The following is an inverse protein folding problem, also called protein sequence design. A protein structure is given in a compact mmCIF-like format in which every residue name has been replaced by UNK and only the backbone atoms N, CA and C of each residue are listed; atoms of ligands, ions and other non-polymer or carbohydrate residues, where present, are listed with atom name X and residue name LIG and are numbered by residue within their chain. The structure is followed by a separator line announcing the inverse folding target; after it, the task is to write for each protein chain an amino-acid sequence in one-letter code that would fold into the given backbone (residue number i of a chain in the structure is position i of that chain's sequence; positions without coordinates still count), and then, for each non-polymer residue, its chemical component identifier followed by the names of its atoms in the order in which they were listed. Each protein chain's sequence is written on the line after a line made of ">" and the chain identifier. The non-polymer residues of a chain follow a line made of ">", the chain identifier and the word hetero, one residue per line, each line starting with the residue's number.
data_IF_932568987905
#
_entry.id   IF_932568987905
#
_cell.length_a   1.000
_cell.length_b   1.000
_cell.length_c   1.000
_cell.angle_alpha   90.00
_cell.angle_beta   90.00
_cell.angle_gamma   90.00
#
_symmetry.space_group_name_H-M   'P 1'
#
loop_
_entity.id
_entity.type
_entity.pdbx_description
1 polymer ?
#
# COMPACT_ATOMS: atom_id res chain seq x y z
N UNK A 1 -13.73 -4.08 24.99
CA UNK A 1 -12.59 -4.56 25.14
C UNK A 1 -11.77 -5.65 24.05
N UNK A 2 -12.16 -5.40 23.00
CA UNK A 2 -12.24 -6.53 21.55
C UNK A 2 -11.54 -5.94 20.21
N UNK A 3 -11.71 -4.45 20.19
CA UNK A 3 -11.22 -3.88 18.45
C UNK A 3 -9.92 -3.53 18.37
N UNK A 4 -9.17 -3.46 19.81
CA UNK A 4 -8.02 -2.43 20.02
C UNK A 4 -6.97 -3.83 19.69
N UNK A 5 -7.27 -4.94 20.54
CA UNK A 5 -6.00 -5.90 20.81
C UNK A 5 -5.74 -6.41 19.85
N UNK A 6 -6.31 -7.12 18.32
CA UNK A 6 -6.12 -7.26 17.15
C UNK A 6 -5.51 -6.61 16.33
N UNK A 7 -5.59 -4.77 17.06
CA UNK A 7 -4.93 -3.77 15.76
C UNK A 7 -3.20 -3.82 16.41
N UNK A 8 -2.63 -4.50 17.12
CA UNK A 8 -1.72 -4.90 18.01
C UNK A 8 -0.61 -5.52 17.19
N UNK A 9 -0.56 -6.66 16.19
CA UNK A 9 0.42 -7.26 16.45
C UNK A 9 0.45 -7.60 14.59
N UNK A 10 -0.34 -6.68 13.95
CA UNK A 10 -0.60 -7.41 12.27
C UNK A 10 1.03 -6.66 12.06
N UNK A 11 1.52 -5.40 12.06
CA UNK A 11 3.06 -5.13 11.77
C UNK A 11 3.81 -5.41 11.94
N UNK A 12 3.76 -6.35 13.52
CA UNK A 12 4.99 -7.35 13.77
C UNK A 12 4.67 -8.75 13.19
N UNK A 13 3.73 -8.87 12.45
CA UNK A 13 4.08 -9.98 11.84
C UNK A 13 4.58 -10.07 10.41
N UNK A 14 4.06 -8.85 9.78
CA UNK A 14 5.61 -8.43 8.20
C UNK A 14 6.21 -8.17 8.80
N UNK A 15 6.45 -7.70 9.71
CA UNK A 15 8.47 -7.23 9.97
C UNK A 15 9.19 -8.41 10.35
N UNK A 16 8.67 -9.23 11.25
CA UNK A 16 8.93 -10.52 10.91
C UNK A 16 9.53 -11.62 9.92
N UNK A 17 8.03 -11.22 9.22
CA UNK A 17 8.16 -12.28 8.05
C UNK A 17 9.77 -11.48 7.06
N UNK A 18 9.31 -9.96 7.35
CA UNK A 18 10.64 -9.42 6.16
C UNK A 18 11.96 -9.27 7.08
N UNK A 19 12.00 -10.06 8.14
CA UNK A 19 13.54 -9.29 8.64
C UNK A 19 14.43 -10.92 8.34
N UNK A 20 13.49 -11.90 7.92
CA UNK A 20 14.94 -13.13 7.83
C UNK A 20 15.19 -13.38 6.20
N UNK A 21 14.87 -12.25 5.49
CA UNK A 21 14.81 -11.97 4.07
C UNK A 21 16.10 -11.61 3.86
N UNK A 22 16.82 -11.71 2.61
CA UNK A 22 17.51 -10.99 2.01
C UNK A 22 16.88 -9.86 1.14
N UNK A 23 18.00 -8.72 1.32
CA UNK A 23 17.14 -6.83 0.93
C UNK A 23 16.52 -7.59 -0.73
N UNK A 24 16.60 -8.04 -1.82
CA UNK A 24 16.08 -8.01 -2.62
C UNK A 24 14.76 -8.89 -2.08
N UNK A 25 14.57 -9.89 -1.29
CA UNK A 25 13.73 -10.45 -1.19
C UNK A 25 12.62 -9.51 -0.47
N UNK A 26 13.37 -8.98 0.86
CA UNK A 26 12.41 -8.26 1.44
C UNK A 26 11.67 -7.19 0.78
N UNK A 27 12.46 -6.20 0.04
CA UNK A 27 12.21 -5.56 -1.10
C UNK A 27 10.76 -5.78 -1.65
N UNK A 28 10.50 -6.53 -2.44
CA UNK A 28 9.71 -7.06 -3.42
C UNK A 28 8.51 -7.91 -2.72
N UNK A 29 9.08 -8.38 -1.82
CA UNK A 29 8.09 -9.18 -0.78
C UNK A 29 7.22 -8.30 -0.05
N UNK A 30 7.83 -6.78 0.77
CA UNK A 30 7.20 -5.60 1.53
C UNK A 30 5.81 -5.16 -0.02
N UNK A 31 6.48 -4.80 -0.83
CA UNK A 31 5.98 -3.90 -1.86
C UNK A 31 4.71 -4.57 -2.39
N UNK A 32 4.84 -6.10 -2.31
CA UNK A 32 3.37 -7.17 -2.59
C UNK A 32 2.35 -7.45 -1.56
N UNK A 33 2.79 -7.48 -0.23
CA UNK A 33 1.90 -7.23 0.59
C UNK A 33 1.39 -5.76 0.74
N UNK A 34 1.54 -4.87 0.58
CA UNK A 34 0.96 -3.61 0.33
C UNK A 34 0.06 -3.50 -0.89
N UNK A 35 0.55 -3.65 -2.06
CA UNK A 35 0.10 -4.15 -3.03
C UNK A 35 -1.60 -5.00 -2.66
N UNK A 36 -1.32 -6.02 -2.68
CA UNK A 36 -2.50 -6.78 -1.87
C UNK A 36 -3.24 -5.99 -0.94
N UNK A 37 -3.00 -5.58 0.16
CA UNK A 37 -3.76 -4.66 0.41
C UNK A 37 -4.94 -3.47 -0.18
N UNK A 38 -3.41 -2.77 -0.95
CA UNK A 38 -4.48 -1.62 -2.11
C UNK A 38 -5.43 -2.47 -2.60
N UNK A 39 -4.99 -3.33 -3.03
CA UNK A 39 -5.95 -4.23 -3.87
C UNK A 39 -7.33 -4.83 -3.78
N UNK A 40 -7.05 -5.40 -1.73
CA UNK A 40 -8.71 -5.06 -1.16
C UNK A 40 -9.46 -4.14 -0.56
N UNK A 41 -8.77 -2.83 -0.52
CA UNK A 41 -9.04 -1.56 -0.09
C UNK A 41 -9.81 -1.22 -1.32
N UNK A 42 -9.51 -1.39 -2.60
CA UNK A 42 -10.24 -0.82 -3.80
C UNK A 42 -11.57 -1.81 -3.80
N UNK A 43 -11.17 -2.82 -4.09
CA UNK A 43 -12.58 -3.87 -3.73
C UNK A 43 -13.07 -3.83 -2.93
N UNK A 44 -13.01 -2.98 -2.13
CA UNK A 44 -14.21 -2.83 -0.86
C UNK A 44 -14.69 -1.65 -1.10
N UNK A 45 -14.46 -0.74 -2.11
CA UNK A 45 -14.93 0.69 -1.98
C UNK A 45 -15.47 0.38 -3.63
N UNK A 46 -15.21 -0.60 -4.53
CA UNK A 46 -15.87 -0.74 -5.19
C UNK A 46 -17.50 -0.95 -5.34
N UNK A 47 -18.14 -1.06 -6.32
CA UNK A 47 -19.65 -1.74 -6.28
C UNK A 47 -19.12 -2.72 -6.19
N UNK A 48 -20.74 -3.81 -5.14
CA UNK A 48 -20.12 -5.16 -4.92
C UNK A 48 -20.57 -5.85 -6.15
N UNK A 49 -21.36 -5.49 -6.77
CA UNK A 49 -21.88 -6.52 -8.44
C UNK A 49 -20.93 -6.12 -9.57
N UNK A 50 -20.09 -4.97 -9.04
CA UNK A 50 -19.04 -5.18 -9.98
C UNK A 50 -18.08 -6.80 -10.42
N UNK A 51 -18.78 -7.32 -12.07
CA UNK A 51 -17.77 -8.73 -11.74
C UNK A 51 -15.99 -8.57 -12.56
N UNK A 52 -16.18 -7.03 -13.23
CA UNK A 52 -14.42 -7.12 -13.35
C UNK A 52 -13.66 -6.81 -12.35
N UNK A 53 -14.07 -6.64 -11.46
CA UNK A 53 -12.96 -6.24 -10.03
C UNK A 53 -11.74 -6.85 -9.58
N UNK A 54 -11.80 -8.27 -9.70
CA UNK A 54 -10.88 -9.35 -10.07
C UNK A 54 -9.86 -9.42 -11.19
N UNK A 55 -10.52 -8.93 -12.51
CA UNK A 55 -9.36 -8.83 -13.63
C UNK A 55 -8.65 -7.58 -13.57
N UNK A 56 -9.33 -6.27 -12.99
CA UNK A 56 -8.85 -4.80 -12.75
C UNK A 56 -8.08 -5.21 -12.09
N UNK A 57 -7.93 -5.70 -11.11
CA UNK A 57 -6.86 -6.30 -9.76
C UNK A 57 -6.05 -7.49 -10.52
N UNK A 58 -5.91 -8.07 -11.68
CA UNK A 58 -4.73 -8.79 -12.18
C UNK A 58 -3.39 -8.09 -12.23
N UNK A 59 -2.34 -8.74 -11.83
CA UNK A 59 -0.53 -8.13 -12.19
C UNK A 59 -0.92 -7.76 -13.62
N UNK A 60 -1.20 -8.07 -14.73
CA UNK A 60 -1.05 -7.38 -15.73
C UNK A 60 -2.14 -6.56 -16.32
N UNK A 61 -3.02 -6.08 -15.26
CA UNK A 61 -4.54 -5.22 -15.82
C UNK A 61 -3.86 -3.98 -15.34
N UNK A 62 -4.71 -2.68 -15.43
CA UNK A 62 -4.58 -1.36 -14.84
C UNK A 62 -4.46 -1.10 -13.59
N UNK A 63 -4.74 -1.87 -13.07
CA UNK A 63 -4.38 -1.64 -11.54
C UNK A 63 -4.22 -2.73 -10.92
N UNK A 64 -2.95 -3.80 -11.83
CA UNK A 64 -2.22 -5.26 -11.37
C UNK A 64 -1.31 -4.15 -10.74
N UNK A 65 -0.56 -3.37 -10.64
CA UNK A 65 0.63 -2.70 -9.75
C UNK A 65 0.17 -2.20 -8.05
N UNK A 66 1.38 -2.39 -7.47
CA UNK A 66 1.27 -1.21 -6.37
C UNK A 66 0.67 0.03 -6.62
N UNK A 67 1.81 0.60 -7.67
CA UNK A 67 1.70 2.13 -8.59
C UNK A 67 1.17 2.38 -8.54
N UNK A 68 0.25 1.91 -9.64
CA UNK A 68 -1.58 2.37 -9.90
C UNK A 68 -2.40 2.32 -9.12
N UNK A 69 -2.77 1.49 -8.38
CA UNK A 69 -3.24 1.32 -7.30
C UNK A 69 -3.01 2.40 -6.09
N UNK A 70 -2.24 2.95 -5.60
CA UNK A 70 -1.54 3.62 -4.91
C UNK A 70 -2.41 5.38 -5.07
N UNK A 71 -1.76 5.13 -6.82
CA UNK A 71 -2.69 6.84 -7.84
C UNK A 71 -3.87 6.70 -7.42
N UNK A 72 -4.92 5.49 -7.89
CA UNK A 72 -6.26 5.62 -7.69
C UNK A 72 -6.82 5.84 -6.12
N UNK A 73 -6.15 5.09 -5.12
CA UNK A 73 -6.59 4.98 -4.06
C UNK A 73 -6.75 6.55 -3.42
N UNK A 74 -5.88 7.19 -3.82
CA UNK A 74 -5.39 8.96 -3.76
C UNK A 74 -6.34 9.75 -4.32
N UNK A 75 -6.56 9.59 -5.31
CA UNK A 75 -7.33 9.76 -6.24
C UNK A 75 -9.12 9.73 -6.04
N UNK A 76 -9.18 8.42 -5.38
CA UNK A 76 -10.60 8.55 -4.67
C UNK A 76 -10.77 8.92 -3.21
N UNK A 77 -9.56 9.47 -2.43
CA UNK A 77 -9.53 10.14 -1.01
C UNK A 77 -9.61 8.75 -0.11
N UNK A 78 -9.28 7.85 -0.36
CA UNK A 78 -9.31 6.57 0.44
C UNK A 78 -8.00 6.25 1.33
N UNK A 79 -6.58 7.21 0.53
CA UNK A 79 -5.35 7.13 1.70
C UNK A 79 -5.05 8.97 1.50
N UNK A 80 -4.30 9.17 2.52
CA UNK A 80 -3.70 9.94 3.09
C UNK A 80 -2.86 10.41 2.31
N UNK A 81 -2.39 12.27 1.90
CA UNK A 81 -1.26 12.02 1.39
C UNK A 81 0.51 11.87 1.33
N UNK A 82 0.40 11.65 2.70
CA UNK A 82 1.74 10.69 3.21
C UNK A 82 1.59 9.32 3.22
N UNK A 83 0.77 8.60 3.61
CA UNK A 83 0.44 7.24 2.57
C UNK A 83 0.81 7.22 1.16
N UNK A 84 0.22 8.01 0.34
CA UNK A 84 0.73 8.11 -0.66
C UNK A 84 2.27 8.38 -1.11
N UNK A 85 2.89 9.03 -0.55
CA UNK A 85 4.11 9.69 -0.36
C UNK A 85 5.14 8.44 -0.43
N UNK A 86 4.60 7.71 1.06
CA UNK A 86 5.52 6.43 1.60
C UNK A 86 4.85 5.47 0.13
N UNK A 87 4.27 4.90 0.14
CA UNK A 87 3.59 4.11 -1.32
C UNK A 87 4.44 4.10 -2.62
N UNK A 88 4.34 5.32 -2.84
CA UNK A 88 5.12 5.74 -4.05
C UNK A 88 6.84 5.29 -3.78
N UNK A 89 7.31 5.74 -2.85
CA UNK A 89 8.46 5.63 -3.07
C UNK A 89 8.64 4.34 -2.25
N UNK A 90 8.02 3.05 -1.91
CA UNK A 90 8.34 1.72 -1.72
C UNK A 90 7.79 1.58 -3.31
N UNK A 91 7.20 1.63 -4.09
CA UNK A 91 6.91 1.05 -5.36
C UNK A 91 7.90 1.67 -6.35
N UNK A 92 8.84 2.41 -6.14
CA UNK A 92 10.23 2.54 -6.71
C UNK A 92 11.02 1.74 -6.08
N UNK A 93 11.52 1.85 -4.90
CA UNK A 93 12.33 1.10 -4.30
C UNK A 93 11.81 -0.33 -4.95
N UNK A 94 10.88 -1.20 -4.73
CA UNK A 94 10.39 -2.48 -5.18
C UNK A 94 11.39 -2.28 -6.83
N UNK A 95 10.87 -1.63 -7.59
CA UNK A 95 10.93 -1.52 -8.69
C UNK A 95 12.77 -1.53 -9.03
N UNK A 96 13.44 -0.77 -8.31
CA UNK A 96 15.05 -0.65 -8.49
C UNK A 96 15.70 -2.47 -7.95
N UNK A 97 15.21 -2.78 -7.18
CA UNK A 97 14.83 -4.15 -6.61
C UNK A 97 15.18 -5.24 -8.02
N UNK A 98 13.55 -4.83 -8.54
CA UNK A 98 13.27 -5.87 -9.61
C UNK A 98 14.18 -5.77 -11.00
N UNK A 99 14.98 -4.96 -11.17
CA UNK A 99 15.58 -4.51 -12.61
C UNK A 99 16.96 -4.83 -12.17
N UNK A 100 17.20 -4.55 -11.32
CA UNK A 100 18.95 -5.33 -10.44
C UNK A 100 18.86 -7.07 -10.24
N UNK A 101 19.21 -7.46 -10.85
CA UNK A 101 19.44 -9.41 -11.47
C UNK A 101 20.33 -9.47 -10.16
N UNK A 102 21.27 -9.04 -9.71
CA UNK A 102 22.34 -9.48 -8.63
C UNK A 102 22.93 -8.13 -7.85
N UNK A 103 23.05 -8.24 -6.45
CA UNK A 103 24.06 -7.49 -5.83
C UNK A 103 23.10 -6.04 -4.97
N UNK A 104 22.03 -5.91 -5.58
CA UNK A 104 21.06 -5.07 -4.61
C UNK A 104 21.51 -4.98 -3.39
N UNK A 105 21.07 -3.73 -2.94
CA UNK A 105 21.44 -3.63 -1.16
C UNK A 105 20.38 -2.38 -1.09
N UNK A 106 19.90 -2.12 0.34
CA UNK A 106 19.32 -1.38 0.66
C UNK A 106 20.51 -0.22 0.98
N UNK A 107 21.82 -0.08 0.80
CA UNK A 107 22.88 0.72 1.14
C UNK A 107 23.58 0.99 -0.25
N UNK A 108 22.94 0.91 -1.34
CA UNK A 108 22.72 1.62 -2.48
C UNK A 108 22.35 2.95 -2.73
N UNK A 109 23.25 3.73 -2.91
CA UNK A 109 23.05 5.35 -2.79
C UNK A 109 21.35 5.58 -3.68
N UNK A 110 20.98 4.98 -4.81
CA UNK A 110 19.54 5.38 -4.85
C UNK A 110 18.51 4.74 -4.30
N UNK A 111 18.64 3.92 -3.66
CA UNK A 111 17.75 2.84 -2.79
C UNK A 111 17.61 3.18 -1.72
N UNK A 112 19.35 3.18 -0.75
CA UNK A 112 19.20 4.24 0.95
C UNK A 112 18.63 5.54 0.44
N UNK A 113 18.88 6.78 -0.52
CA UNK A 113 18.01 8.13 -0.26
C UNK A 113 16.81 7.84 -0.13
N UNK A 114 15.89 7.18 -0.79
CA UNK A 114 14.35 6.88 -0.73
C UNK A 114 14.05 6.03 0.17
N UNK A 115 14.63 5.61 0.98
CA UNK A 115 14.51 5.11 2.17
C UNK A 115 14.50 5.81 3.34
N UNK A 116 15.96 6.86 2.93
CA UNK A 116 15.15 8.07 3.72
C UNK A 116 14.27 9.16 3.74
N UNK A 117 13.81 9.38 2.34
CA UNK A 117 12.78 10.07 2.09
C UNK A 117 11.12 9.75 2.73
N UNK A 118 10.88 8.60 3.54
CA UNK A 118 10.28 7.43 4.08
C UNK A 118 10.09 8.81 5.30
N UNK A 119 8.50 9.02 5.66
CA UNK A 119 8.07 9.94 5.99
C UNK A 119 7.52 9.25 7.27
N UNK A 120 6.41 7.99 7.14
CA UNK A 120 6.02 7.44 8.51
C UNK A 120 7.36 7.30 9.29
N UNK A 121 8.61 6.84 9.31
CA UNK A 121 9.15 6.39 10.50
C UNK A 121 9.51 7.43 10.92
N UNK A 122 10.05 9.11 10.85
CA UNK A 122 10.41 9.93 11.18
C UNK A 122 8.87 10.42 12.28
N UNK A 123 7.64 10.22 11.67
CA UNK A 123 6.24 11.05 13.23
C UNK A 123 6.27 9.74 13.61
N UNK A 124 6.96 8.20 13.79
CA UNK A 124 7.05 7.15 15.38
C UNK A 124 8.52 7.19 16.09
N UNK A 125 8.43 8.00 17.04
CA UNK A 125 9.40 7.58 17.42
C UNK A 125 10.29 6.25 17.51
N UNK A 126 11.39 5.98 16.95
CA UNK A 126 12.24 5.37 16.85
C UNK A 126 13.65 5.42 18.00
N UNK A 127 13.49 4.79 19.01
CA UNK A 127 14.34 5.05 19.93
C UNK A 127 16.04 4.83 19.50
N UNK A 128 16.40 6.22 19.74
CA UNK A 128 17.78 5.71 20.05
C UNK A 128 18.86 5.42 19.09
N UNK A 129 18.09 5.08 17.57
CA UNK A 129 19.07 4.29 16.40
C UNK A 129 19.46 5.07 15.45
N UNK A 130 20.63 4.69 14.91
CA UNK A 130 21.58 5.02 13.47
C UNK A 130 19.88 4.47 12.45
N UNK A 131 19.54 5.43 11.48
CA UNK A 131 18.23 5.25 10.69
C UNK A 131 18.99 4.50 9.97
N UNK A 132 18.81 3.33 9.89
CA UNK A 132 19.19 1.99 8.77
C UNK A 132 18.37 1.90 7.79
N UNK A 133 18.47 1.65 6.26
CA UNK A 133 17.53 2.10 5.33
C UNK A 133 17.00 1.09 5.36
N UNK A 134 17.26 -0.38 5.29
CA UNK A 134 16.25 -1.60 5.35
C UNK A 134 15.31 -1.29 6.54
N UNK A 135 15.72 -0.88 7.69
CA UNK A 135 14.75 -0.64 8.77
C UNK A 135 13.60 0.01 8.70
N UNK A 136 14.18 1.36 7.66
CA UNK A 136 12.87 1.94 7.71
C UNK A 136 12.12 1.31 6.97
N UNK A 137 12.63 0.84 5.37
CA UNK A 137 11.53 0.24 4.39
C UNK A 137 10.74 -0.69 5.40
N UNK A 138 11.15 -1.50 5.72
CA UNK A 138 10.36 -2.56 7.06
C UNK A 138 9.64 -1.79 8.09
N UNK A 139 10.01 -0.84 8.40
CA UNK A 139 9.20 -0.12 9.40
C UNK A 139 8.16 0.61 9.08
N UNK A 140 8.15 1.23 7.63
CA UNK A 140 6.89 1.82 6.91
C UNK A 140 5.64 0.92 6.59
N UNK A 141 6.53 -0.39 5.81
CA UNK A 141 6.09 -1.29 5.08
C UNK A 141 4.77 -2.10 5.77
N UNK A 142 5.37 -1.82 7.42
CA UNK A 142 4.43 -3.04 8.32
C UNK A 142 3.41 -1.99 9.29
N UNK A 143 3.65 -0.64 9.66
CA UNK A 143 2.90 0.17 9.57
C UNK A 143 1.55 0.68 8.30
N UNK A 144 2.35 1.08 7.22
CA UNK A 144 1.26 1.30 6.33
C UNK A 144 0.07 -0.23 5.95
N UNK A 145 1.10 -1.21 6.07
CA UNK A 145 0.02 -2.79 6.27
C UNK A 145 -1.09 -2.37 7.19
N UNK A 146 -0.98 -2.27 8.91
CA UNK A 146 -2.06 -1.71 9.44
C UNK A 146 -2.67 -0.50 9.07
N UNK A 147 -2.25 0.27 8.91
CA UNK A 147 -2.95 1.52 8.12
C UNK A 147 -4.16 1.05 7.18
N UNK A 148 -3.72 0.17 6.17
CA UNK A 148 -4.81 -0.19 4.83
C UNK A 148 -5.71 -1.32 5.38
N UNK A 149 -5.29 -2.22 6.21
CA UNK A 149 -6.01 -2.96 6.77
C UNK A 149 -7.37 -2.28 7.70
N UNK A 150 -7.03 -1.05 8.21
CA UNK A 150 -8.53 -0.39 8.54
C UNK A 150 -9.08 0.79 7.94
N UNK A 151 -8.40 0.95 6.76
CA UNK A 151 -8.76 1.65 5.79
C UNK A 151 -10.14 0.96 4.79
N UNK A 152 -9.35 -0.32 4.79
CA UNK A 152 -9.84 -1.48 4.16
C UNK A 152 -11.27 -1.73 4.25
N UNK A 153 -11.91 -1.79 6.03
CA UNK A 153 -12.76 -1.76 6.87
C UNK A 153 -13.53 -0.89 6.88
N UNK A 154 -13.24 0.94 6.74
CA UNK A 154 -13.48 2.26 6.12
C UNK A 154 -14.54 1.75 4.70
N UNK A 155 -13.60 1.78 3.74
CA UNK A 155 -14.15 1.46 1.86
C UNK A 155 -15.23 0.40 2.15
N UNK A 156 -15.36 -0.64 3.03
CA UNK A 156 -16.40 -1.20 3.25
C UNK A 156 -17.62 -1.04 3.81
N UNK A 157 -17.71 0.19 4.26
CA UNK A 157 -18.81 1.40 5.01
C UNK A 157 -19.27 2.20 4.08
N UNK A 158 -18.11 3.07 2.85
CA UNK A 158 -18.42 3.94 2.10
C UNK A 158 -18.54 3.13 0.91
N UNK A 159 -18.61 2.35 0.13
CA UNK A 159 -19.03 1.22 -0.97
C UNK A 159 -19.87 2.17 -1.43
N UNK A 160 -19.46 2.29 -3.06
CA UNK A 160 -20.00 3.16 -4.18
C UNK A 160 -21.17 2.05 -4.58
N UNK A 161 -22.28 2.85 -4.57
CA UNK A 161 -23.52 1.93 -5.08
C UNK A 161 -23.77 2.49 -6.66
N UNK A 162 -24.35 1.37 -7.05
CA UNK A 162 -25.25 1.70 -8.76
C UNK A 162 -26.03 2.45 -8.53
N UNK A 163 -25.90 3.84 -9.12
CA UNK A 163 -27.45 4.96 -9.68
C UNK A 163 -28.60 4.16 -10.19
N UNK A 164 -29.89 3.90 -9.41
CA UNK A 164 -31.11 3.50 -10.24
C UNK A 164 -31.29 3.55 -11.52
N UNK A 165 -31.38 4.63 -11.83
CA UNK A 165 -31.59 5.39 -13.32
C UNK A 165 -31.00 6.45 -13.76
N UNK A 166 -30.93 6.14 -15.43
CA UNK A 166 -30.49 7.32 -15.97
C UNK A 166 -31.27 8.30 -15.06
N UNK A 167 -31.11 9.81 -15.18
CA UNK A 167 -32.13 10.75 -15.36
C UNK A 167 -32.48 11.09 -16.77
N UNK A 168 -33.99 10.89 -16.74
CA UNK A 168 -34.63 11.26 -17.79
C UNK A 168 -34.97 12.53 -17.86
N UNK A 169 -34.25 12.98 -19.22
CA UNK A 169 -33.81 14.56 -19.95
C UNK A 169 -35.04 14.62 -20.26
N UNK A 170 -36.33 15.32 -19.95
CA UNK A 170 -37.57 15.79 -20.84
C UNK A 170 -36.46 16.96 -21.86
N UNK A 171 -36.99 16.74 -23.27
CA UNK A 171 -36.41 17.07 -24.25
C UNK A 171 -37.30 18.37 -24.68
N UNK A 172 -38.87 18.57 -24.07
CA UNK A 172 -40.16 18.97 -24.77
C UNK A 172 -40.22 20.32 -23.62
N UNK A 173 -39.43 20.70 -23.21
CA UNK A 173 -39.17 22.08 -22.34
C UNK A 173 -38.60 23.14 -22.72
#
# INVERSE_FOLDING_TARGET
>A
MTHQQNFNDGWRKVATALHNKNDRSTAILGAAFLEAHMGQLLNNFFVQECQDEKILLSADSPLGRLKTRTQMAYCLGLISKMEYHDLTLIAQIQRLFAEQLYGAAFTDDGIREKCFQLRIPREVQLPGETRIPRQLFVFSTAILTQHLAWRTAQAAKERREIPETLLLIDIDR
#
